data_IF_341609863435
#
_entry.id   IF_341609863435
#
_cell.length_a   1.000
_cell.length_b   1.000
_cell.length_c   1.000
_cell.angle_alpha   90.00
_cell.angle_beta   90.00
_cell.angle_gamma   90.00
#
_symmetry.space_group_name_H-M   'P 1'
#
loop_
_entity.id
_entity.type
_entity.pdbx_description
1 polymer ?
#
# COMPACT_ATOMS: atom_id res chain seq x y z
N UNK A 1 8.42 -0.81 -18.28
CA UNK A 1 7.48 -1.31 -17.89
C UNK A 1 8.36 -1.56 -16.40
N UNK A 2 9.91 -1.77 -15.98
CA UNK A 2 10.62 -1.78 -14.99
C UNK A 2 10.19 -0.32 -14.00
N UNK A 3 10.10 0.98 -14.65
CA UNK A 3 9.72 1.88 -14.04
C UNK A 3 8.17 1.74 -13.26
N UNK A 4 7.59 1.18 -13.98
CA UNK A 4 5.61 1.26 -13.58
C UNK A 4 6.07 -0.17 -12.21
N UNK A 5 6.52 -0.64 -11.94
CA UNK A 5 6.91 -2.01 -11.13
C UNK A 5 7.65 -1.20 -9.61
N UNK A 6 8.88 -0.45 -10.01
CA UNK A 6 9.28 0.34 -9.10
C UNK A 6 8.73 1.29 -8.66
N UNK A 7 7.77 1.81 -9.84
CA UNK A 7 6.57 3.05 -8.57
C UNK A 7 5.58 2.50 -7.92
N UNK A 8 4.85 1.34 -8.29
CA UNK A 8 3.63 0.34 -7.99
C UNK A 8 4.09 -0.62 -6.74
N UNK A 9 4.91 -1.46 -7.37
CA UNK A 9 5.58 -2.23 -6.24
C UNK A 9 6.58 -2.04 -5.63
N UNK A 10 7.07 -1.00 -5.91
CA UNK A 10 9.18 -0.64 -5.13
C UNK A 10 9.56 -2.13 -5.59
N UNK A 11 9.34 -2.78 -6.71
CA UNK A 11 9.86 -4.43 -7.13
C UNK A 11 10.52 -4.44 -8.10
N UNK A 12 11.47 -5.43 -8.51
CA UNK A 12 11.98 -6.10 -9.59
C UNK A 12 11.24 -6.36 -10.74
N UNK A 13 10.91 -5.89 -11.90
CA UNK A 13 10.13 -6.61 -12.90
C UNK A 13 10.46 -7.88 -13.36
N UNK A 14 11.31 -7.94 -13.16
CA UNK A 14 12.27 -9.86 -13.67
C UNK A 14 11.64 -11.08 -12.06
N UNK A 15 11.42 -10.41 -11.23
CA UNK A 15 10.64 -10.88 -10.65
C UNK A 15 8.99 -11.39 -9.96
N UNK A 16 8.11 -10.32 -10.44
CA UNK A 16 7.13 -9.91 -10.41
C UNK A 16 6.17 -10.88 -11.62
N UNK A 17 5.07 -11.18 -10.70
CA UNK A 17 4.23 -12.24 -11.84
C UNK A 17 3.56 -11.29 -12.59
N UNK A 18 3.33 -10.81 -14.05
CA UNK A 18 2.55 -10.25 -14.72
C UNK A 18 0.97 -10.92 -14.46
N UNK A 19 0.43 -12.13 -14.24
CA UNK A 19 -0.71 -12.48 -13.78
C UNK A 19 -1.45 -11.85 -12.80
N UNK A 20 -0.27 -11.56 -11.75
CA UNK A 20 -0.55 -11.06 -10.28
C UNK A 20 -0.59 -9.73 -10.09
N UNK A 21 0.54 -8.93 -10.82
CA UNK A 21 0.81 -7.15 -10.47
C UNK A 21 -0.29 -6.87 -11.93
N UNK A 22 -0.27 -7.05 -12.76
CA UNK A 22 -1.10 -6.46 -14.02
C UNK A 22 -2.33 -7.22 -14.60
N UNK A 23 -3.03 -8.07 -13.53
CA UNK A 23 -4.18 -9.06 -14.19
C UNK A 23 -5.12 -8.21 -15.38
N UNK A 24 -5.57 -7.38 -15.43
CA UNK A 24 -5.68 -6.80 -17.17
C UNK A 24 -5.54 -7.16 -18.19
N UNK A 25 -3.68 -6.73 -18.00
CA UNK A 25 -3.20 -7.16 -19.22
C UNK A 25 -3.01 -8.64 -19.62
N UNK A 26 -2.67 -9.78 -18.31
CA UNK A 26 -2.39 -10.81 -18.40
C UNK A 26 -3.88 -11.96 -19.05
N UNK A 27 -4.82 -10.84 -18.91
CA UNK A 27 -6.09 -11.47 -19.36
C UNK A 27 -6.57 -11.07 -21.10
N UNK A 28 -6.18 -9.65 -20.83
CA UNK A 28 -6.15 -9.28 -22.53
C UNK A 28 -5.38 -10.00 -23.22
N UNK A 29 -4.27 -10.48 -23.09
CA UNK A 29 -3.46 -11.35 -23.63
C UNK A 29 -3.56 -12.37 -24.29
N UNK A 30 -4.21 -13.51 -22.74
CA UNK A 30 -5.09 -14.89 -23.06
C UNK A 30 -5.89 -14.48 -23.50
N UNK A 31 -7.13 -13.72 -23.84
CA UNK A 31 -8.39 -13.72 -24.38
C UNK A 31 -8.17 -13.27 -25.88
N UNK A 32 -7.50 -12.52 -26.24
CA UNK A 32 -7.28 -11.60 -27.24
C UNK A 32 -6.01 -11.98 -28.13
N UNK A 33 -4.78 -12.64 -27.60
CA UNK A 33 -3.78 -12.65 -27.98
C UNK A 33 -2.52 -11.45 -28.48
N UNK A 34 -3.50 -10.40 -27.93
CA UNK A 34 -3.18 -9.24 -27.94
C UNK A 34 -3.68 -8.63 -27.05
N UNK A 35 -2.68 -7.75 -26.18
CA UNK A 35 -2.51 -6.79 -24.86
C UNK A 35 -3.39 -5.90 -25.66
N UNK A 36 -2.78 -4.98 -26.86
CA UNK A 36 -3.58 -3.54 -27.45
C UNK A 36 -5.45 -3.58 -27.58
N UNK A 37 -5.39 -4.91 -28.50
CA UNK A 37 -6.65 -5.79 -28.86
C UNK A 37 -7.48 -5.36 -27.32
N UNK A 38 -6.84 -6.34 -26.81
CA UNK A 38 -7.77 -6.63 -25.43
C UNK A 38 -8.30 -5.52 -24.29
N UNK A 39 -7.17 -4.48 -24.60
CA UNK A 39 -7.44 -3.23 -23.93
C UNK A 39 -8.82 -2.39 -24.92
N UNK A 40 -8.25 -2.34 -26.16
CA UNK A 40 -9.61 -1.27 -26.87
C UNK A 40 -10.69 -2.29 -26.77
N UNK A 41 -11.03 -3.69 -26.85
CA UNK A 41 -12.34 -4.04 -26.84
C UNK A 41 -13.20 -4.85 -25.28
N UNK A 42 -12.14 -4.37 -24.33
CA UNK A 42 -12.12 -5.32 -22.87
C UNK A 42 -13.00 -3.92 -21.98
N UNK A 43 -13.31 -2.76 -22.56
CA UNK A 43 -13.94 -1.93 -21.37
C UNK A 43 -15.60 -2.16 -21.62
N UNK A 44 -15.93 -2.72 -21.08
CA UNK A 44 -17.18 -3.25 -21.07
C UNK A 44 -17.62 -3.69 -19.77
N UNK A 45 -17.34 -3.27 -18.24
CA UNK A 45 -18.14 -2.96 -17.27
C UNK A 45 -18.38 -1.90 -16.65
N UNK A 46 -19.43 -1.20 -17.00
CA UNK A 46 -19.65 0.45 -16.25
C UNK A 46 -20.58 -0.06 -14.70
N UNK A 47 -20.06 0.23 -14.26
CA UNK A 47 -20.50 0.03 -12.61
C UNK A 47 -21.49 1.28 -12.36
N UNK A 48 -22.71 0.58 -11.65
CA UNK A 48 -23.54 2.35 -11.24
C UNK A 48 -22.85 3.26 -10.41
N UNK A 49 -22.38 3.99 -10.41
CA UNK A 49 -21.79 5.16 -10.26
C UNK A 49 -22.25 5.41 -9.13
N UNK A 50 -21.87 5.76 -8.05
CA UNK A 50 -22.56 6.86 -6.85
C UNK A 50 -22.51 8.20 -7.13
N UNK A 51 -22.87 9.05 -6.31
CA UNK A 51 -22.74 10.42 -6.81
C UNK A 51 -21.09 11.11 -6.69
N UNK A 52 -19.93 10.68 -6.07
CA UNK A 52 -19.22 10.94 -5.95
C UNK A 52 -18.23 10.33 -7.60
N UNK A 53 -18.61 9.49 -7.62
CA UNK A 53 -18.25 8.55 -8.99
C UNK A 53 -18.93 9.43 -10.22
N UNK A 54 -19.61 9.70 -10.35
CA UNK A 54 -20.41 10.63 -11.35
C UNK A 54 -19.65 11.21 -11.33
N UNK A 55 -19.82 12.55 -10.44
CA UNK A 55 -18.99 13.99 -10.19
C UNK A 55 -17.39 13.92 -11.02
N UNK A 56 -16.76 12.57 -10.74
CA UNK A 56 -15.31 12.41 -10.57
C UNK A 56 -14.94 12.15 -12.07
N UNK A 57 -15.84 11.14 -12.48
CA UNK A 57 -15.96 10.84 -14.53
C UNK A 57 -16.21 12.57 -15.03
N UNK A 58 -17.46 12.86 -14.32
CA UNK A 58 -17.64 14.56 -15.13
C UNK A 58 -16.27 15.51 -15.29
N UNK A 59 -15.40 15.94 -14.22
CA UNK A 59 -14.67 16.50 -14.19
C UNK A 59 -13.32 15.46 -13.89
N UNK A 60 -13.29 14.76 -14.52
CA UNK A 60 -12.14 13.63 -15.40
C UNK A 60 -11.03 13.69 -14.44
N UNK A 61 -11.52 13.17 -12.67
CA UNK A 61 -10.06 12.98 -12.28
C UNK A 61 -9.08 12.28 -12.30
N UNK A 62 -7.98 11.97 -12.44
CA UNK A 62 -7.32 11.26 -12.34
C UNK A 62 -6.79 10.57 -11.21
N UNK A 63 -6.96 11.30 -9.85
CA UNK A 63 -6.14 10.77 -8.60
C UNK A 63 -7.17 11.98 -7.58
N UNK A 64 -6.93 11.66 -6.29
CA UNK A 64 -7.14 12.48 -5.18
C UNK A 64 -7.13 12.09 -4.20
N UNK A 65 -7.21 13.10 -2.67
CA UNK A 65 -6.77 13.10 -1.80
C UNK A 65 -7.57 13.66 -0.71
N UNK A 66 -7.13 13.58 0.48
CA UNK A 66 -8.19 14.11 1.44
C UNK A 66 -7.35 15.12 1.59
N UNK A 67 -8.00 16.96 1.85
CA UNK A 67 -7.31 18.04 2.77
C UNK A 67 -6.76 17.93 3.87
N UNK A 68 -6.87 16.42 5.00
CA UNK A 68 -6.25 16.41 5.98
C UNK A 68 -5.15 15.24 5.87
N UNK A 69 -4.60 15.08 5.01
CA UNK A 69 -3.96 13.29 4.11
C UNK A 69 -4.85 12.23 4.46
N UNK A 70 -4.25 11.21 3.67
CA UNK A 70 -4.78 10.22 4.03
C UNK A 70 -5.63 9.26 5.03
N UNK A 71 -4.84 9.40 5.61
CA UNK A 71 -4.65 9.20 7.46
C UNK A 71 -6.24 9.68 8.03
N UNK A 72 -6.43 10.79 7.72
CA UNK A 72 -8.74 10.87 7.88
C UNK A 72 -8.97 10.07 7.36
N UNK A 73 -8.97 8.96 6.56
CA UNK A 73 -10.03 8.07 6.12
C UNK A 73 -9.86 6.97 6.93
N UNK A 74 -8.81 6.19 7.38
CA UNK A 74 -8.84 5.49 8.65
C UNK A 74 -9.25 5.65 10.10
N UNK A 75 -9.01 7.19 10.25
CA UNK A 75 -9.06 7.91 11.33
C UNK A 75 -11.32 7.90 10.81
N UNK A 76 -11.21 8.81 10.48
CA UNK A 76 -13.01 8.80 10.48
C UNK A 76 -13.58 7.71 10.50
N UNK A 77 -13.15 6.38 10.27
CA UNK A 77 -13.67 5.05 9.87
C UNK A 77 -13.65 4.05 11.29
N UNK A 78 -12.67 5.00 11.71
CA UNK A 78 -12.36 4.58 13.56
C UNK A 78 -13.29 5.06 14.17
N UNK A 79 -14.01 6.55 14.01
CA UNK A 79 -15.03 7.57 14.67
C UNK A 79 -16.60 6.74 13.87
N UNK A 80 -16.72 6.27 13.29
CA UNK A 80 -17.55 5.80 12.84
C UNK A 80 -18.03 4.37 13.60
N UNK A 81 -16.99 3.71 13.67
CA UNK A 81 -16.90 2.09 14.71
C UNK A 81 -17.23 2.38 15.97
N UNK A 82 -16.51 3.36 16.67
CA UNK A 82 -17.01 3.71 18.29
C UNK A 82 -18.81 3.59 18.44
N UNK A 83 -18.85 4.44 17.78
CA UNK A 83 -20.36 4.51 18.36
C UNK A 83 -21.20 3.34 18.51
N UNK A 84 -21.45 2.35 17.28
CA UNK A 84 -21.85 1.22 17.31
C UNK A 84 -21.22 0.13 17.97
N UNK A 85 -20.94 0.32 18.96
CA UNK A 85 -20.62 -0.98 19.68
C UNK A 85 -19.46 -1.84 18.82
N UNK A 86 -18.36 -1.37 18.11
CA UNK A 86 -17.14 -2.10 17.79
C UNK A 86 -16.22 -1.60 18.45
N UNK A 87 -15.84 -2.69 19.02
CA UNK A 87 -14.31 -3.13 20.25
C UNK A 87 -13.91 -3.33 19.31
N UNK A 88 -12.27 -1.56 19.37
CA UNK A 88 -11.07 -1.64 18.72
C UNK A 88 -10.36 -1.63 19.06
N UNK A 89 -9.25 -3.24 19.27
CA UNK A 89 -8.29 -3.33 20.19
C UNK A 89 -7.00 -2.91 19.28
N UNK A 90 -6.30 -1.32 20.19
CA UNK A 90 -4.91 -1.36 19.60
C UNK A 90 -4.02 -1.85 20.12
N UNK A 91 -2.98 -2.14 19.67
CA UNK A 91 -1.90 -2.45 20.27
C UNK A 91 -1.66 -4.25 21.10
N UNK A 92 -2.92 -4.55 20.70
CA UNK A 92 -2.94 -6.27 21.16
C UNK A 92 -2.28 -7.21 19.82
N UNK A 93 -1.26 -7.63 20.04
CA UNK A 93 -0.19 -8.55 18.55
C UNK A 93 -1.19 -9.68 18.94
N UNK A 94 -1.96 -10.30 18.12
CA UNK A 94 -1.86 -12.09 18.05
C UNK A 94 -1.08 -12.79 18.19
N UNK A 95 -0.90 -13.67 18.79
CA UNK A 95 -0.25 -14.21 19.23
C UNK A 95 -0.34 -16.22 19.06
N UNK A 96 -1.37 -16.56 18.63
CA UNK A 96 -1.62 -17.60 18.23
C UNK A 96 -3.57 -17.75 18.44
N UNK A 97 -4.16 -18.53 17.26
CA UNK A 97 -5.44 -18.93 16.64
C UNK A 97 -5.45 -20.14 16.87
N UNK A 98 -6.23 -20.56 17.44
CA UNK A 98 -6.98 -22.11 17.82
C UNK A 98 -8.34 -22.32 17.15
N UNK A 99 -8.80 -23.15 16.82
CA UNK A 99 -9.88 -23.61 16.12
C UNK A 99 -10.27 -24.63 17.77
N UNK A 100 -11.71 -24.17 18.16
CA UNK A 100 -12.17 -25.04 19.41
C UNK A 100 -13.07 -26.06 18.96
N UNK A 101 -13.40 -27.10 19.52
CA UNK A 101 -14.12 -28.40 19.26
C UNK A 101 -15.59 -27.54 18.58
N UNK A 102 -16.39 -26.67 19.15
CA UNK A 102 -17.40 -26.10 18.77
C UNK A 102 -17.48 -25.51 17.54
N UNK A 103 -16.45 -25.25 16.39
CA UNK A 103 -15.64 -24.79 15.94
C UNK A 103 -15.42 -23.27 15.50
N UNK A 104 -15.44 -22.73 17.03
CA UNK A 104 -15.32 -21.15 17.03
C UNK A 104 -13.69 -20.79 16.94
N UNK A 105 -13.36 -19.76 16.94
CA UNK A 105 -11.37 -19.53 16.38
C UNK A 105 -11.51 -18.77 18.36
N UNK A 106 -10.60 -19.39 18.73
CA UNK A 106 -10.20 -18.98 19.97
C UNK A 106 -8.89 -17.53 19.70
N UNK A 107 -8.55 -16.54 20.22
CA UNK A 107 -7.73 -15.86 19.87
C UNK A 107 -7.14 -14.97 20.85
N UNK A 108 -5.82 -15.85 21.07
CA UNK A 108 -5.00 -14.88 22.05
C UNK A 108 -4.14 -13.76 21.31
N UNK A 109 -4.11 -12.96 22.51
CA UNK A 109 -3.49 -11.81 22.80
C UNK A 109 -2.68 -11.38 23.46
N UNK A 110 -1.41 -10.69 23.23
CA UNK A 110 -0.24 -10.37 24.43
C UNK A 110 -0.94 -9.27 24.74
N UNK A 111 -1.79 -8.98 26.22
CA UNK A 111 -2.29 -7.89 27.11
C UNK A 111 -0.81 -6.60 27.01
N UNK A 112 -0.64 -5.81 26.21
CA UNK A 112 0.28 -5.18 27.23
C UNK A 112 -0.01 -4.14 28.16
N UNK A 113 0.50 -4.42 29.00
CA UNK A 113 0.59 -3.65 30.46
C UNK A 113 0.61 -2.05 30.16
N UNK A 114 -0.35 -1.34 30.43
CA UNK A 114 -0.11 -0.02 29.87
C UNK A 114 1.24 1.23 31.29
N UNK A 115 1.70 0.99 30.37
CA UNK A 115 2.66 2.02 31.04
C UNK A 115 4.27 1.91 30.03
N UNK A 116 4.70 1.28 29.27
CA UNK A 116 5.91 0.79 28.55
C UNK A 116 6.14 1.30 26.79
N UNK A 117 7.08 1.89 26.40
CA UNK A 117 7.53 2.48 25.47
C UNK A 117 6.96 1.89 23.67
N UNK A 118 6.42 2.68 23.26
CA UNK A 118 5.31 2.93 22.04
C UNK A 118 6.45 1.91 21.12
N UNK A 119 6.53 1.13 21.01
CA UNK A 119 6.84 0.02 19.84
C UNK A 119 5.70 -0.07 18.92
N UNK A 120 5.06 0.71 17.99
CA UNK A 120 4.29 0.84 16.72
C UNK A 120 4.86 -0.56 15.58
N UNK A 121 4.60 -1.65 15.91
CA UNK A 121 4.99 -2.95 14.47
C UNK A 121 4.17 -2.47 13.66
N UNK A 122 3.64 -1.81 12.85
CA UNK A 122 2.90 -1.77 11.35
C UNK A 122 2.10 -0.69 11.34
N UNK A 123 2.03 -0.49 10.04
CA UNK A 123 1.73 1.00 9.97
C UNK A 123 2.51 2.05 10.07
N UNK A 124 3.72 1.61 8.84
CA UNK A 124 5.31 2.65 8.41
C UNK A 124 5.33 2.96 7.07
N UNK A 125 5.29 4.67 6.97
CA UNK A 125 5.13 5.56 6.09
C UNK A 125 6.44 5.75 5.49
N UNK A 126 6.50 5.83 3.82
CA UNK A 126 7.77 6.19 2.88
C UNK A 126 9.06 6.95 3.65
N UNK A 127 10.25 6.71 3.25
CA UNK A 127 11.34 8.32 3.53
C UNK A 127 10.37 9.24 3.21
N UNK A 128 10.19 9.98 4.00
CA UNK A 128 9.44 11.54 4.13
C UNK A 128 10.27 12.48 3.95
N UNK A 129 11.27 12.48 3.28
CA UNK A 129 12.16 13.73 3.28
C UNK A 129 11.02 15.04 2.13
N UNK A 130 11.01 15.56 2.94
CA UNK A 130 10.29 16.89 3.20
C UNK A 130 10.57 17.99 2.64
N UNK A 131 11.96 18.26 1.78
CA UNK A 131 12.62 18.92 1.78
C UNK A 131 12.19 20.34 1.53
N UNK A 132 12.25 21.28 2.39
CA UNK A 132 12.16 22.61 2.66
C UNK A 132 13.28 23.65 2.08
N UNK A 133 13.20 23.14 0.90
CA UNK A 133 14.01 24.40 -0.17
C UNK A 133 14.04 25.69 0.01
N UNK A 134 14.98 26.29 0.70
CA UNK A 134 15.24 27.78 1.26
C UNK A 134 15.66 28.20 -0.54
N UNK A 135 14.74 29.10 -0.59
CA UNK A 135 15.32 29.44 -1.90
C UNK A 135 16.32 30.82 -1.83
N UNK A 136 17.23 30.06 -2.95
CA UNK A 136 18.08 31.08 -3.67
C UNK A 136 18.54 30.59 -4.97
N UNK A 137 18.52 30.86 -6.26
CA UNK A 137 18.82 31.10 -7.28
C UNK A 137 18.56 29.61 -8.22
N UNK A 138 18.08 29.42 -9.28
CA UNK A 138 18.56 30.24 -10.84
C UNK A 138 17.09 30.43 -11.53
N UNK A 139 16.63 31.07 -11.99
CA UNK A 139 15.85 30.76 -13.48
C UNK A 139 14.20 30.53 -13.44
N UNK A 140 13.40 31.91 -13.09
CA UNK A 140 11.75 31.41 -13.36
C UNK A 140 10.79 31.41 -12.54
N UNK A 141 10.28 32.34 -11.53
CA UNK A 141 8.97 32.50 -10.75
C UNK A 141 8.29 31.48 -10.33
N UNK A 142 9.06 30.96 -9.30
CA UNK A 142 8.25 30.67 -7.91
C UNK A 142 9.17 30.94 -6.71
N UNK A 143 9.38 32.33 -6.12
CA UNK A 143 9.73 32.42 -5.04
C UNK A 143 9.28 33.18 -3.68
N UNK A 144 9.51 31.91 -3.15
CA UNK A 144 8.76 31.80 -1.73
C UNK A 144 7.72 31.15 -0.87
N UNK A 145 7.29 29.87 -1.56
CA UNK A 145 6.60 28.63 -0.80
C UNK A 145 7.25 27.88 -0.59
N UNK A 146 7.42 27.11 0.47
CA UNK A 146 7.92 25.81 0.59
C UNK A 146 7.50 24.76 -0.40
N UNK A 147 8.53 24.01 -1.24
CA UNK A 147 8.19 23.14 -2.49
C UNK A 147 8.46 21.60 -1.80
N UNK A 148 7.20 21.26 -1.27
CA UNK A 148 7.49 19.73 -0.54
C UNK A 148 7.59 18.56 -1.79
N UNK A 149 8.73 18.01 -1.58
CA UNK A 149 8.99 16.83 -2.54
C UNK A 149 8.90 15.39 -1.71
N UNK A 150 8.82 14.54 -2.25
CA UNK A 150 8.81 13.44 -1.27
C UNK A 150 9.37 12.45 -2.29
N UNK A 151 10.55 11.53 -1.90
CA UNK A 151 11.33 10.99 -2.27
C UNK A 151 11.80 9.44 -2.07
N UNK A 152 11.60 8.11 -2.63
CA UNK A 152 11.35 7.10 -2.58
C UNK A 152 12.64 6.44 -2.42
N UNK A 153 13.12 5.91 -1.45
CA UNK A 153 14.00 4.73 -1.43
C UNK A 153 14.06 3.60 -1.82
N UNK A 154 14.44 2.52 -1.62
CA UNK A 154 14.72 1.65 -1.64
C UNK A 154 14.14 0.31 -2.70
N UNK A 155 12.64 -0.23 -2.36
CA UNK A 155 12.43 -1.52 -2.91
C UNK A 155 13.32 -2.69 -2.82
N UNK A 156 12.92 -3.82 -3.70
CA UNK A 156 13.91 -4.61 -4.21
C UNK A 156 15.36 -4.67 -4.09
N UNK A 157 15.79 -3.55 -3.70
CA UNK A 157 17.40 -2.92 -4.08
C UNK A 157 17.96 -2.65 -2.71
N UNK A 158 16.88 -1.90 -1.73
CA UNK A 158 17.43 -1.40 -0.82
C UNK A 158 18.10 -2.07 0.04
N UNK A 159 18.00 -3.57 0.83
CA UNK A 159 19.27 -4.13 1.29
C UNK A 159 20.67 -4.57 0.56
N UNK A 160 20.74 -4.25 -0.60
CA UNK A 160 21.95 -4.43 -1.57
C UNK A 160 22.58 -2.75 -1.37
N UNK A 161 21.74 -1.88 -1.31
CA UNK A 161 22.26 -0.13 -1.47
C UNK A 161 22.29 0.25 0.06
N UNK A 162 21.81 -0.25 0.99
CA UNK A 162 21.96 0.45 2.33
C UNK A 162 22.26 -0.67 3.12
N UNK A 163 22.27 -1.89 2.84
CA UNK A 163 22.14 -2.50 3.77
C UNK A 163 20.84 -2.98 4.82
N UNK A 164 20.85 -3.38 5.78
CA UNK A 164 19.73 -3.67 7.16
C UNK A 164 18.87 -2.64 7.20
N UNK A 165 17.62 -2.39 6.73
CA UNK A 165 16.86 -2.01 6.69
C UNK A 165 16.45 -1.56 8.34
N UNK A 166 16.78 -2.43 9.47
CA UNK A 166 16.57 -1.66 10.91
C UNK A 166 17.63 -1.14 11.27
N UNK A 167 18.89 -1.50 10.89
CA UNK A 167 19.94 -1.05 11.35
C UNK A 167 20.59 0.55 10.23
N UNK A 168 19.77 0.39 9.07
CA UNK A 168 20.41 1.86 8.48
C UNK A 168 19.97 3.28 9.19
N UNK A 169 21.07 4.07 9.29
CA UNK A 169 21.27 5.29 9.58
C UNK A 169 20.34 6.45 8.89
N UNK A 170 19.38 7.11 9.54
CA UNK A 170 18.23 8.08 8.57
C UNK A 170 19.50 9.21 7.79
N UNK A 171 20.42 9.09 8.48
CA UNK A 171 21.11 11.00 7.49
C UNK A 171 22.00 10.12 6.50
N UNK A 172 22.16 8.52 5.92
CA UNK A 172 22.72 7.99 4.89
C UNK A 172 21.43 8.39 4.03
N UNK A 173 20.78 7.83 4.24
CA UNK A 173 19.06 7.92 3.65
C UNK A 173 19.05 9.74 3.16
N UNK A 174 19.23 10.52 3.60
CA UNK A 174 18.74 11.71 3.72
C UNK A 174 19.93 12.48 2.74
N UNK A 175 20.89 12.07 2.98
CA UNK A 175 21.90 12.36 1.98
C UNK A 175 21.95 11.57 0.77
N UNK A 176 21.24 10.35 0.46
CA UNK A 176 21.10 9.75 -1.19
C UNK A 176 19.58 10.63 -1.55
N UNK A 177 18.57 11.05 -1.04
CA UNK A 177 17.55 11.40 -1.33
C UNK A 177 18.25 13.05 -1.54
N UNK A 178 18.97 13.57 -0.80
CA UNK A 178 19.64 14.91 -1.42
C UNK A 178 20.74 15.08 -3.10
N UNK A 179 21.01 14.12 -2.90
CA UNK A 179 21.76 14.17 -3.84
C UNK A 179 20.69 13.45 -5.14
N UNK A 180 20.40 12.57 -5.05
CA UNK A 180 18.96 12.42 -5.71
C UNK A 180 18.42 13.81 -6.52
N UNK A 181 17.90 14.25 -5.56
CA UNK A 181 16.89 16.18 -5.75
C UNK A 181 17.67 16.51 -6.49
N UNK A 182 19.52 16.73 -6.35
CA UNK A 182 19.95 17.74 -6.84
C UNK A 182 20.06 17.38 -8.00
N UNK A 183 20.71 15.78 -8.74
CA UNK A 183 21.33 15.59 -10.04
C UNK A 183 20.11 15.28 -10.89
N UNK A 184 18.97 14.90 -10.43
CA UNK A 184 17.31 14.71 -11.21
C UNK A 184 16.80 16.31 -11.67
N UNK A 185 16.36 16.83 -10.33
CA UNK A 185 15.53 17.95 -10.63
C UNK A 185 16.38 19.72 -10.28
N UNK A 186 18.13 19.42 -9.80
CA UNK A 186 18.61 20.69 -9.87
C UNK A 186 18.47 21.63 -8.44
N UNK A 187 18.16 20.82 -8.09
CA UNK A 187 17.37 20.88 -6.33
C UNK A 187 18.83 21.37 -5.55
N UNK A 188 19.99 22.12 -5.65
CA UNK A 188 21.15 22.51 -4.74
C UNK A 188 20.64 22.46 -3.13
N UNK A 189 19.94 23.62 -2.95
CA UNK A 189 19.87 23.82 -1.94
C UNK A 189 19.72 23.12 -0.91
N UNK A 190 19.84 23.61 0.80
CA UNK A 190 19.57 22.54 1.61
C UNK A 190 17.87 22.38 2.18
N UNK A 191 17.47 21.36 2.58
CA UNK A 191 16.01 21.56 2.82
C UNK A 191 15.94 21.89 4.35
N UNK A 192 15.34 22.65 4.28
CA UNK A 192 14.72 23.84 6.02
C UNK A 192 13.99 22.47 6.53
N UNK A 193 13.66 21.35 6.05
CA UNK A 193 12.69 20.51 7.03
C UNK A 193 13.35 19.12 6.11
N UNK A 194 13.79 17.82 7.02
CA UNK A 194 13.44 16.70 6.80
C UNK A 194 12.54 15.78 7.72
N UNK A 195 12.35 14.95 7.12
CA UNK A 195 11.54 13.42 7.87
C UNK A 195 12.15 12.53 7.10
N UNK A 196 12.72 11.43 7.77
CA UNK A 196 12.68 10.38 7.19
C UNK A 196 12.48 9.35 8.17
N UNK A 197 11.92 7.86 7.39
CA UNK A 197 11.07 7.04 7.97
C UNK A 197 11.27 5.47 7.12
N UNK A 198 12.38 4.35 7.45
CA UNK A 198 12.84 3.29 6.72
C UNK A 198 11.42 2.40 6.86
N UNK A 199 10.66 2.00 5.80
CA UNK A 199 9.72 1.35 5.50
C UNK A 199 9.93 -0.32 5.65
N UNK A 200 9.94 -1.31 6.73
CA UNK A 200 9.87 -2.30 6.45
C UNK A 200 8.97 -3.30 6.33
N UNK A 201 8.88 -4.20 5.04
CA UNK A 201 8.06 -4.94 4.94
C UNK A 201 6.59 -4.28 4.32
N UNK A 202 6.62 -2.80 3.28
CA UNK A 202 5.60 -2.25 3.03
C UNK A 202 4.97 -2.19 2.29
N UNK A 203 5.48 -2.76 1.53
CA UNK A 203 5.02 -3.64 -0.28
C UNK A 203 5.04 -5.02 -0.22
N UNK A 204 3.85 -5.67 -0.11
CA UNK A 204 3.79 -7.31 -0.40
C UNK A 204 4.82 -7.52 -2.36
N UNK A 205 5.64 -8.17 -2.07
CA UNK A 205 6.00 -8.87 -3.77
C UNK A 205 5.61 -10.00 -4.41
N UNK A 206 4.65 -9.65 -5.44
CA UNK A 206 3.46 -10.62 -6.16
C UNK A 206 4.88 -11.48 -6.78
N UNK A 207 5.82 -12.61 -6.27
CA UNK A 207 6.47 -12.66 -7.40
C UNK A 207 5.77 -13.95 -8.24
N UNK A 208 6.38 -14.59 -9.16
CA UNK A 208 6.03 -15.99 -9.53
C UNK A 208 5.72 -17.10 -8.58
N UNK A 209 4.52 -17.86 -8.52
CA UNK A 209 4.20 -18.59 -8.13
C UNK A 209 2.89 -17.64 -7.29
N UNK A 210 2.73 -16.48 -6.99
CA UNK A 210 1.97 -16.00 -5.96
C UNK A 210 0.81 -16.39 -6.30
N UNK A 211 0.03 -15.88 -7.90
CA UNK A 211 -1.61 -16.91 -7.57
C UNK A 211 -1.62 -17.96 -7.27
N UNK A 212 -0.76 -18.85 -7.76
CA UNK A 212 -0.96 -20.57 -6.96
C UNK A 212 -0.74 -20.54 -5.51
N UNK A 213 0.04 -19.71 -4.68
CA UNK A 213 -0.07 -19.84 -3.30
C UNK A 213 -1.36 -19.28 -2.48
N UNK A 214 -1.86 -18.49 -3.32
CA UNK A 214 -3.24 -17.65 -2.70
C UNK A 214 -4.32 -18.55 -3.04
N UNK A 215 -4.17 -19.51 -4.33
CA UNK A 215 -5.40 -20.46 -4.72
C UNK A 215 -5.10 -21.74 -3.62
N UNK A 216 -3.92 -21.86 -3.19
CA UNK A 216 -3.62 -23.08 -2.49
C UNK A 216 -4.14 -22.74 -1.63
N UNK A 217 -3.94 -21.57 -0.70
CA UNK A 217 -4.59 -21.42 0.63
C UNK A 217 -6.42 -21.15 0.63
N UNK A 218 -6.78 -20.61 -0.23
CA UNK A 218 -7.79 -20.58 -0.91
C UNK A 218 -8.88 -22.29 -0.67
N UNK A 219 -8.19 -22.92 -1.15
CA UNK A 219 -8.38 -24.12 -1.46
C UNK A 219 -8.41 -24.45 0.14
N UNK A 220 -7.15 -24.93 0.67
CA UNK A 220 -7.20 -25.06 1.86
C UNK A 220 -8.18 -25.11 2.97
N UNK A 221 -8.51 -23.66 2.76
CA UNK A 221 -9.82 -22.78 3.25
C UNK A 221 -10.92 -23.26 3.66
N UNK A 222 -11.61 -23.86 1.95
CA UNK A 222 -12.59 -24.40 1.63
C UNK A 222 -12.72 -25.67 2.15
N UNK A 223 -11.42 -26.72 1.68
CA UNK A 223 -11.95 -28.20 2.02
C UNK A 223 -11.72 -28.22 3.73
N UNK A 224 -10.97 -27.46 4.28
CA UNK A 224 -11.25 -27.31 6.07
C UNK A 224 -11.74 -26.99 6.63
N UNK A 225 -13.26 -26.08 5.55
CA UNK A 225 -14.29 -25.47 5.96
C UNK A 225 -14.48 -24.73 7.34
N UNK A 226 -12.83 -24.16 7.26
CA UNK A 226 -12.62 -23.02 7.96
C UNK A 226 -12.99 -21.69 8.10
N UNK A 227 -13.86 -21.56 9.18
CA UNK A 227 -14.50 -19.93 8.71
C UNK A 227 -13.22 -19.07 8.75
N UNK A 228 -12.79 -18.77 8.26
CA UNK A 228 -11.41 -17.59 7.85
C UNK A 228 -11.49 -17.05 6.89
N UNK A 229 -11.10 -15.71 6.50
CA UNK A 229 -11.36 -15.35 5.16
C UNK A 229 -10.07 -14.33 5.39
N UNK A 230 -9.20 -14.48 4.63
CA UNK A 230 -7.90 -13.63 3.76
C UNK A 230 -8.32 -12.38 3.02
N UNK A 231 -7.89 -11.09 3.96
CA UNK A 231 -8.00 -9.15 3.52
C UNK A 231 -6.54 -9.44 3.49
N UNK A 232 -6.58 -7.78 2.72
CA UNK A 232 -5.41 -6.97 2.45
C UNK A 232 -4.04 -6.62 1.88
N UNK A 233 -3.31 -6.42 1.76
CA UNK A 233 -2.50 -6.09 0.38
C UNK A 233 -1.57 -7.13 0.33
N UNK A 234 -1.75 -8.32 0.96
CA UNK A 234 -0.60 -9.62 0.68
C UNK A 234 -1.17 -10.50 -0.13
N UNK A 235 -2.60 -10.42 -0.74
CA UNK A 235 -3.64 -11.46 -1.69
C UNK A 235 -3.65 -10.84 -2.94
N UNK A 236 -4.70 -10.09 -2.70
CA UNK A 236 -5.47 -9.77 -3.76
C UNK A 236 -5.35 -8.40 -4.03
N UNK A 237 -4.35 -7.64 -4.11
CA UNK A 237 -4.37 -6.04 -4.95
C UNK A 237 -2.93 -5.34 -3.92
N UNK A 238 -2.26 -4.87 -4.09
CA UNK A 238 -1.30 -4.00 -3.56
C UNK A 238 -2.28 -2.54 -3.08
N UNK A 239 -3.09 -2.04 -3.52
CA UNK A 239 -3.83 -0.54 -3.62
C UNK A 239 -4.92 -0.39 -2.17
N UNK A 240 -4.74 0.74 -1.82
CA UNK A 240 -5.91 1.15 -0.96
C UNK A 240 -7.73 0.79 -1.49
N UNK A 241 -7.85 0.90 -2.68
CA UNK A 241 -9.06 0.22 -3.69
C UNK A 241 -9.10 -0.57 -3.27
N UNK A 242 -7.90 -1.72 -4.11
CA UNK A 242 -7.99 -3.13 -3.90
C UNK A 242 -8.36 -3.65 -2.64
N UNK A 243 -7.70 -3.31 -0.92
CA UNK A 243 -7.91 -3.86 -0.10
C UNK A 243 -8.96 -3.38 0.51
N UNK A 244 -9.87 -2.24 0.26
CA UNK A 244 -11.15 -1.77 0.65
C UNK A 244 -12.06 -2.72 -0.17
N UNK A 245 -11.77 -3.12 -1.55
CA UNK A 245 -12.60 -3.99 -2.67
C UNK A 245 -12.80 -5.48 -1.80
N UNK A 246 -11.17 -6.12 -1.77
CA UNK A 246 -11.00 -7.27 -0.94
C UNK A 246 -12.25 -7.58 0.48
N UNK A 247 -11.95 -6.04 1.52
CA UNK A 247 -12.43 -6.42 2.77
C UNK A 247 -14.00 -6.51 2.55
N UNK A 248 -14.47 -5.38 1.67
CA UNK A 248 -16.31 -5.46 1.32
C UNK A 248 -16.65 -6.89 0.53
N UNK A 249 -15.76 -7.58 0.02
CA UNK A 249 -15.97 -9.04 -0.83
C UNK A 249 -15.61 -9.90 0.20
N UNK A 250 -15.05 -10.02 1.15
CA UNK A 250 -15.02 -10.96 2.63
C UNK A 250 -16.05 -10.90 3.03
N UNK A 251 -16.58 -9.35 3.23
CA UNK A 251 -18.10 -9.42 4.63
C UNK A 251 -19.05 -9.61 3.73
N UNK A 252 -19.10 -9.59 2.37
CA UNK A 252 -20.21 -10.29 1.67
C UNK A 252 -20.36 -12.12 2.07
N UNK A 253 -19.35 -12.78 1.67
CA UNK A 253 -19.06 -13.52 1.63
C UNK A 253 -19.22 -14.67 3.30
N UNK A 254 -19.14 -13.90 3.99
CA UNK A 254 -19.23 -13.65 5.65
C UNK A 254 -20.98 -13.95 6.27
N UNK A 255 -21.73 -12.94 5.42
CA UNK A 255 -23.08 -12.16 5.83
C UNK A 255 -23.78 -13.34 4.58
N UNK A 256 -23.51 -14.13 3.90
CA UNK A 256 -24.44 -15.01 3.40
C UNK A 256 -25.13 -14.87 1.89
N UNK A 257 -24.10 -14.01 1.52
CA UNK A 257 -25.03 -12.96 -0.14
C UNK A 257 -25.24 -14.36 -1.31
#
# INVERSE_FOLDING_TARGET
VDSLCRGVFAGDCRELSVRSCFPALFHAERRWRSVLLGLALGTGESREGDTEGTRARAERWSQWSLRRGMESLPEALAAFLRPRGIELRCHAPLRSLRRRHDGRWQVRTRIALRGGPRAFTGGLFPVMGVPNFGGNAVGGGLTGLPLPLQVMLGGAWFTRAFGDPAATAPATLLQRAQAAAREQLGLAAAPARAIVRVQQACIPQYTLGHWQRTERISRFLAEQRLPLSLVGASYAGVSVNDCIASAKAAVGRLLGG
#
